data_IF_467146967156
#
_entry.id   IF_467146967156
#
_cell.length_a   1.000
_cell.length_b   1.000
_cell.length_c   1.000
_cell.angle_alpha   90.00
_cell.angle_beta   90.00
_cell.angle_gamma   90.00
#
_symmetry.space_group_name_H-M   'P 1'
#
loop_
_entity.id
_entity.type
_entity.pdbx_description
1 polymer ?
#
# COMPACT_ATOMS: atom_id res chain seq x y z
N UNK A 1 22.62 3.75 26.96
CA UNK A 1 22.40 2.59 25.49
C UNK A 1 20.89 3.21 24.97
N UNK A 2 20.89 4.28 23.98
CA UNK A 2 19.45 4.69 23.57
C UNK A 2 19.46 3.61 22.87
N UNK A 3 17.94 3.32 22.91
CA UNK A 3 17.37 2.56 21.77
C UNK A 3 16.79 3.43 20.63
N UNK A 4 16.83 3.07 19.59
CA UNK A 4 16.52 3.64 18.20
C UNK A 4 15.13 3.10 17.82
N UNK A 5 14.52 3.78 17.68
CA UNK A 5 13.11 3.75 17.15
C UNK A 5 12.43 3.68 15.99
N UNK A 6 12.81 3.19 14.98
CA UNK A 6 12.47 3.43 13.71
C UNK A 6 11.26 3.64 13.52
N UNK A 7 10.74 4.19 12.85
CA UNK A 7 8.84 4.25 12.61
C UNK A 7 9.14 4.64 11.28
N UNK A 8 8.32 4.31 10.33
CA UNK A 8 7.85 4.51 9.00
C UNK A 8 7.41 6.02 8.48
N UNK A 9 8.52 6.65 7.24
CA UNK A 9 8.06 7.75 7.18
C UNK A 9 6.93 8.32 6.49
N UNK A 10 6.33 9.36 7.42
CA UNK A 10 5.12 9.84 6.90
C UNK A 10 5.32 11.24 6.60
N UNK A 11 6.64 12.04 6.34
CA UNK A 11 6.57 13.30 5.82
C UNK A 11 6.76 14.41 6.87
N UNK A 12 5.83 14.52 8.19
CA UNK A 12 5.83 14.89 9.21
C UNK A 12 7.53 14.99 9.75
N UNK A 13 8.28 13.96 9.43
CA UNK A 13 10.00 13.90 10.22
C UNK A 13 10.62 15.18 10.14
N UNK A 14 11.06 16.17 10.75
CA UNK A 14 12.13 16.75 10.63
C UNK A 14 13.20 16.25 10.82
N UNK A 15 13.66 15.77 9.81
CA UNK A 15 15.33 15.54 9.84
C UNK A 15 16.38 16.62 10.03
N UNK A 16 16.91 16.99 11.15
CA UNK A 16 18.07 17.70 11.34
C UNK A 16 18.84 17.61 10.18
N UNK A 17 18.77 18.69 9.59
CA UNK A 17 19.63 19.17 8.12
C UNK A 17 20.64 18.08 8.29
N UNK A 18 21.12 17.28 7.73
CA UNK A 18 22.40 16.33 7.80
C UNK A 18 23.67 17.79 7.40
N UNK A 19 24.66 17.83 8.31
CA UNK A 19 25.25 18.89 7.61
C UNK A 19 26.09 18.66 5.78
N UNK A 20 26.10 19.28 5.79
CA UNK A 20 26.34 19.63 4.47
C UNK A 20 27.92 19.42 4.27
N UNK A 21 28.67 19.93 4.68
CA UNK A 21 29.77 19.31 5.28
C UNK A 21 30.34 18.10 5.43
N UNK A 22 29.57 17.64 6.56
CA UNK A 22 29.78 15.99 6.68
C UNK A 22 29.87 14.86 5.30
N UNK A 23 28.42 15.54 5.00
CA UNK A 23 28.18 14.99 3.16
C UNK A 23 29.45 14.77 2.34
N UNK A 24 29.91 16.33 2.43
CA UNK A 24 30.98 16.63 1.82
C UNK A 24 32.39 15.98 1.84
N UNK A 25 32.53 15.60 3.24
CA UNK A 25 33.51 15.17 3.98
C UNK A 25 33.56 13.64 3.81
N UNK A 26 32.46 13.07 4.15
CA UNK A 26 32.48 11.63 3.48
C UNK A 26 32.55 11.01 2.04
N UNK A 27 32.41 11.88 0.90
CA UNK A 27 32.58 12.14 -0.53
C UNK A 27 33.62 12.63 -1.39
N UNK A 28 34.13 13.28 -0.27
CA UNK A 28 35.54 14.31 -0.62
C UNK A 28 37.09 13.20 -1.51
N UNK A 29 36.97 12.59 -0.36
CA UNK A 29 38.27 11.65 -0.62
C UNK A 29 38.15 10.75 -1.83
N UNK A 30 36.99 10.30 -1.92
CA UNK A 30 36.47 9.79 -3.25
C UNK A 30 36.44 10.97 -4.16
N UNK A 31 36.08 11.81 -4.76
CA UNK A 31 35.80 13.03 -5.78
C UNK A 31 37.11 13.26 -5.80
N UNK A 32 38.15 13.82 -4.98
CA UNK A 32 39.57 13.96 -4.99
C UNK A 32 40.17 12.84 -5.66
N UNK A 33 40.02 11.75 -5.50
CA UNK A 33 40.80 10.98 -6.11
C UNK A 33 40.40 10.39 -7.22
N UNK A 34 39.22 10.46 -7.42
CA UNK A 34 39.24 10.39 -9.27
C UNK A 34 39.60 11.44 -9.94
N UNK A 35 39.20 12.85 -9.65
CA UNK A 35 39.74 13.74 -10.15
C UNK A 35 41.40 14.12 -10.42
N UNK A 36 41.66 13.74 -9.48
CA UNK A 36 43.43 13.64 -9.46
C UNK A 36 43.97 13.17 -10.35
N UNK A 37 43.44 11.89 -10.70
CA UNK A 37 43.79 10.80 -11.61
C UNK A 37 44.03 10.91 -13.16
N UNK A 38 42.61 12.25 -13.45
CA UNK A 38 42.73 12.60 -14.88
C UNK A 38 42.86 13.97 -14.82
N UNK A 39 43.34 14.50 -13.68
CA UNK A 39 44.08 15.98 -13.77
C UNK A 39 45.44 15.91 -13.95
N UNK A 40 45.82 14.86 -13.55
CA UNK A 40 47.23 14.18 -13.84
C UNK A 40 47.80 13.66 -15.72
N UNK A 41 46.18 13.23 -16.24
CA UNK A 41 46.80 13.12 -17.45
C UNK A 41 46.59 14.41 -18.51
N UNK A 42 46.38 15.37 -17.62
CA UNK A 42 46.04 16.78 -18.20
C UNK A 42 45.05 16.99 -19.42
N UNK A 43 43.54 16.61 -18.72
CA UNK A 43 42.42 16.80 -18.63
C UNK A 43 41.66 17.95 -18.34
N UNK A 44 41.04 19.33 -18.84
CA UNK A 44 40.61 20.26 -18.31
C UNK A 44 39.33 19.39 -17.33
N UNK A 45 39.50 20.25 -16.12
CA UNK A 45 38.59 20.01 -15.16
C UNK A 45 36.90 19.82 -15.22
N UNK A 46 36.30 20.76 -15.84
CA UNK A 46 35.07 21.13 -16.54
C UNK A 46 34.78 20.04 -17.49
N UNK A 47 35.67 19.16 -17.88
CA UNK A 47 35.45 17.50 -19.16
C UNK A 47 35.24 16.50 -18.02
N UNK A 48 36.61 16.70 -16.81
CA UNK A 48 36.40 15.42 -16.21
C UNK A 48 35.36 15.48 -14.59
N UNK A 49 34.29 16.88 -14.44
CA UNK A 49 33.39 16.72 -13.63
C UNK A 49 32.65 16.78 -14.45
N UNK A 50 32.56 16.71 -15.61
CA UNK A 50 31.36 16.85 -16.68
C UNK A 50 30.90 15.01 -16.93
N UNK A 51 32.43 14.22 -16.92
CA UNK A 51 31.81 12.96 -17.31
C UNK A 51 31.91 12.10 -15.88
N UNK A 52 32.44 12.47 -14.77
CA UNK A 52 31.91 12.30 -13.51
C UNK A 52 31.07 12.17 -12.66
N UNK A 53 30.00 13.16 -13.22
CA UNK A 53 28.55 13.70 -12.82
C UNK A 53 28.06 12.63 -13.65
N UNK A 54 27.79 12.73 -15.49
CA UNK A 54 27.27 11.57 -16.27
C UNK A 54 27.66 10.39 -15.60
N UNK A 55 28.36 9.90 -15.84
CA UNK A 55 29.42 8.56 -16.01
C UNK A 55 29.34 8.05 -14.48
N UNK A 56 29.96 8.69 -13.43
CA UNK A 56 30.78 7.96 -12.44
C UNK A 56 32.53 7.88 -12.37
N UNK A 57 33.06 7.40 -11.66
CA UNK A 57 34.59 6.93 -11.53
C UNK A 57 34.65 5.45 -11.28
N UNK A 58 34.74 4.49 -12.17
CA UNK A 58 34.30 2.94 -12.12
C UNK A 58 34.58 2.16 -10.82
N UNK A 59 36.08 2.97 -10.22
CA UNK A 59 36.13 2.41 -8.74
C UNK A 59 35.67 2.93 -7.76
N UNK A 60 35.08 4.20 -7.76
CA UNK A 60 35.24 5.36 -6.83
C UNK A 60 34.01 5.90 -6.71
N UNK A 61 33.23 6.23 -7.58
CA UNK A 61 31.95 7.16 -7.60
C UNK A 61 30.94 6.73 -8.50
N UNK A 62 29.82 6.31 -7.94
CA UNK A 62 28.35 6.32 -9.08
C UNK A 62 28.20 7.31 -9.71
N UNK A 63 27.77 7.45 -10.87
CA UNK A 63 27.17 8.17 -11.41
C UNK A 63 25.89 9.24 -11.03
N UNK A 64 25.74 10.11 -11.18
CA UNK A 64 24.47 11.18 -10.66
C UNK A 64 23.33 10.38 -11.05
N UNK A 65 23.54 9.93 -12.72
CA UNK A 65 22.41 9.11 -13.15
C UNK A 65 21.87 7.96 -12.73
N UNK A 66 23.05 7.65 -12.38
CA UNK A 66 22.24 6.22 -11.78
C UNK A 66 21.73 6.44 -10.34
N UNK A 67 22.76 7.18 -9.81
CA UNK A 67 21.59 7.66 -8.43
C UNK A 67 20.31 8.13 -8.07
N UNK A 68 19.94 8.83 -9.09
CA UNK A 68 18.72 9.19 -9.14
C UNK A 68 17.63 8.30 -9.98
N UNK A 69 18.69 7.28 -11.10
CA UNK A 69 17.63 6.27 -11.60
C UNK A 69 17.08 5.36 -9.77
N UNK A 70 18.53 4.79 -9.13
CA UNK A 70 18.13 4.00 -8.05
C UNK A 70 17.11 5.03 -7.07
N UNK A 71 17.22 6.27 -6.88
CA UNK A 71 16.32 7.04 -6.17
C UNK A 71 14.80 6.36 -6.65
N UNK A 72 14.75 7.09 -8.18
CA UNK A 72 13.38 6.82 -8.86
C UNK A 72 13.00 5.19 -8.22
N UNK A 73 14.08 4.19 -8.58
CA UNK A 73 13.00 2.92 -8.31
C UNK A 73 12.60 2.72 -6.97
N UNK A 74 13.34 3.62 -5.78
CA UNK A 74 13.74 3.12 -4.51
C UNK A 74 12.25 3.73 -4.19
N UNK A 75 11.82 5.18 -5.00
CA UNK A 75 10.33 5.85 -4.60
C UNK A 75 9.24 5.02 -5.32
N UNK A 76 9.60 4.43 -6.27
CA UNK A 76 7.95 3.50 -7.04
C UNK A 76 7.98 2.20 -6.55
N UNK A 77 9.03 1.62 -5.81
CA UNK A 77 8.82 0.32 -4.71
C UNK A 77 7.93 0.65 -3.70
N UNK A 78 8.42 2.06 -3.04
CA UNK A 78 7.53 2.63 -1.85
C UNK A 78 6.50 2.74 -1.99
N UNK A 79 6.00 3.70 -3.32
CA UNK A 79 4.72 3.33 -3.84
C UNK A 79 3.62 2.33 -3.98
N UNK A 80 4.12 1.67 -4.55
CA UNK A 80 3.50 0.50 -5.02
C UNK A 80 3.27 -0.45 -3.62
N UNK A 81 4.05 -0.77 -2.61
CA UNK A 81 3.58 -0.87 -1.52
C UNK A 81 2.77 -0.19 -0.88
N UNK A 82 2.44 0.84 -0.63
CA UNK A 82 0.95 1.87 -0.07
C UNK A 82 0.13 1.80 -0.54
N UNK A 83 -0.24 1.62 -2.25
CA UNK A 83 -0.99 1.63 -2.92
C UNK A 83 -1.53 0.41 -3.02
N UNK A 84 -0.56 -1.03 -2.83
CA UNK A 84 -1.57 -1.90 -2.25
C UNK A 84 -2.16 -2.38 -1.57
N UNK A 85 -1.53 -1.84 -0.42
CA UNK A 85 -2.37 -2.13 0.92
C UNK A 85 -3.37 -1.20 1.06
N UNK A 86 -3.88 0.10 0.42
CA UNK A 86 -4.98 0.83 0.29
C UNK A 86 -5.87 0.25 -0.39
N UNK A 87 -5.77 -0.69 -1.76
CA UNK A 87 -6.68 -1.13 -2.45
C UNK A 87 -7.09 -2.43 -1.79
N UNK A 88 -6.39 -3.03 -0.48
CA UNK A 88 -7.00 -4.27 -0.31
C UNK A 88 -8.01 -3.59 0.73
N UNK A 89 -7.10 -2.64 1.71
CA UNK A 89 -8.39 -2.03 2.66
C UNK A 89 -9.39 -1.60 2.15
N UNK A 90 -9.76 -1.14 1.02
CA UNK A 90 -11.35 -0.36 0.16
C UNK A 90 -11.39 -1.58 0.18
N UNK A 91 -10.82 -2.82 -0.80
CA UNK A 91 -11.98 -3.94 -0.61
C UNK A 91 -12.56 -4.33 0.57
N UNK A 92 -11.68 -4.32 1.60
CA UNK A 92 -12.53 -4.52 3.18
C UNK A 92 -13.94 -4.06 3.96
N UNK A 93 -13.33 -2.84 2.93
CA UNK A 93 -14.25 -2.14 3.52
C UNK A 93 -15.98 -1.73 3.17
N UNK A 94 -15.53 -2.07 1.24
CA UNK A 94 -16.98 -2.32 0.02
C UNK A 94 -17.25 -3.65 0.74
N UNK A 95 -16.59 -5.10 0.82
CA UNK A 95 -17.14 -6.62 1.80
C UNK A 95 -17.73 -6.28 2.86
N UNK A 96 -17.40 -5.20 3.69
CA UNK A 96 -18.29 -5.00 5.11
C UNK A 96 -19.66 -4.47 5.02
N UNK A 97 -19.28 -2.73 3.90
CA UNK A 97 -20.50 -2.61 3.40
C UNK A 97 -21.55 -3.23 2.94
N UNK A 98 -21.42 -4.29 1.81
CA UNK A 98 -22.31 -5.41 1.37
C UNK A 98 -23.05 -6.35 2.50
N UNK A 99 -22.00 -6.73 3.63
CA UNK A 99 -22.77 -7.81 4.65
C UNK A 99 -23.43 -6.73 5.67
N UNK A 100 -23.10 -5.32 5.65
CA UNK A 100 -23.56 -4.14 6.49
C UNK A 100 -25.40 -3.90 6.07
N UNK A 101 -25.19 -3.89 4.41
CA UNK A 101 -26.56 -3.89 3.82
C UNK A 101 -27.31 -5.37 3.57
N UNK A 102 -26.60 -6.43 3.62
CA UNK A 102 -27.89 -7.80 3.49
C UNK A 102 -28.25 -7.97 4.94
N UNK A 103 -27.31 -7.58 6.45
CA UNK A 103 -27.97 -7.42 7.72
C UNK A 103 -29.23 -6.82 7.81
N UNK A 104 -28.94 -5.57 7.39
CA UNK A 104 -29.83 -4.74 7.48
C UNK A 104 -31.08 -5.18 7.12
N UNK A 105 -30.79 -5.21 5.29
CA UNK A 105 -32.04 -6.07 4.87
C UNK A 105 -32.83 -7.13 5.33
N UNK A 106 -32.16 -8.18 5.84
CA UNK A 106 -32.85 -9.05 6.66
C UNK A 106 -33.31 -8.48 7.66
N UNK A 107 -33.13 -7.74 8.46
CA UNK A 107 -34.10 -7.20 9.60
C UNK A 107 -35.43 -6.40 9.20
N UNK A 108 -34.72 -5.39 8.21
CA UNK A 108 -35.96 -4.19 7.36
C UNK A 108 -36.42 -5.80 6.97
N UNK A 109 -37.00 -6.91 6.58
CA UNK A 109 -37.83 -7.57 6.35
C UNK A 109 -38.42 -8.76 7.47
N UNK A 110 -37.64 -8.83 8.39
CA UNK A 110 -37.88 -9.26 9.54
C UNK A 110 -39.03 -8.49 10.36
N UNK A 111 -39.42 -7.32 10.23
CA UNK A 111 -40.21 -6.32 10.63
C UNK A 111 -41.22 -6.21 10.41
N UNK A 112 -41.42 -6.40 8.72
CA UNK A 112 -42.09 -6.23 7.88
C UNK A 112 -43.64 -7.26 8.43
N UNK A 113 -44.97 -6.81 7.93
CA UNK A 113 -45.71 -7.64 8.23
C UNK A 113 -46.05 -8.96 7.36
N UNK A 114 -45.90 -10.26 7.58
CA UNK A 114 -46.44 -11.26 6.96
C UNK A 114 -47.85 -11.21 6.40
N UNK A 115 -48.50 -12.28 5.64
CA UNK A 115 -49.60 -12.31 5.45
C UNK A 115 -50.34 -13.26 6.38
N UNK A 116 -48.96 -14.22 6.65
CA UNK A 116 -49.67 -15.87 7.16
C UNK A 116 -48.49 -15.93 8.31
N UNK A 117 -48.30 -16.61 9.18
CA UNK A 117 -47.67 -16.75 10.36
C UNK A 117 -46.55 -17.69 10.13
N UNK A 118 -47.00 -18.96 9.52
CA UNK A 118 -46.39 -19.80 8.74
C UNK A 118 -45.23 -19.30 7.88
N UNK A 119 -45.50 -18.55 6.88
CA UNK A 119 -44.49 -17.76 6.25
C UNK A 119 -43.44 -16.96 6.70
N UNK A 120 -44.10 -16.69 8.01
CA UNK A 120 -42.93 -15.78 8.92
C UNK A 120 -42.07 -16.52 9.83
N UNK A 121 -42.24 -17.74 10.06
CA UNK A 121 -41.81 -18.71 10.44
C UNK A 121 -40.88 -19.84 9.74
N UNK A 122 -41.28 -19.69 8.56
CA UNK A 122 -40.14 -20.14 7.35
C UNK A 122 -39.17 -19.00 6.94
N UNK A 123 -39.42 -17.71 7.36
CA UNK A 123 -38.78 -16.75 6.98
C UNK A 123 -37.59 -16.48 8.12
N UNK A 124 -37.76 -16.67 9.47
CA UNK A 124 -37.26 -16.23 10.27
C UNK A 124 -36.47 -17.55 10.72
N UNK A 125 -36.54 -18.31 10.42
CA UNK A 125 -35.44 -19.97 10.14
C UNK A 125 -34.58 -19.23 8.62
N UNK A 126 -35.00 -19.51 7.91
CA UNK A 126 -33.75 -19.19 6.86
C UNK A 126 -33.03 -17.46 7.52
N UNK A 127 -33.65 -16.57 7.59
CA UNK A 127 -33.01 -15.33 8.05
C UNK A 127 -31.72 -15.91 9.17
N UNK A 128 -32.13 -16.40 9.90
CA UNK A 128 -31.18 -16.95 11.36
C UNK A 128 -29.97 -18.00 10.97
N UNK A 129 -30.29 -18.68 9.70
CA UNK A 129 -29.49 -19.44 9.25
C UNK A 129 -28.28 -18.48 7.62
N UNK A 130 -29.01 -17.53 7.10
CA UNK A 130 -28.45 -16.98 6.66
C UNK A 130 -27.55 -15.85 7.88
N UNK A 131 -27.98 -15.02 8.98
CA UNK A 131 -26.84 -14.18 9.98
C UNK A 131 -26.16 -15.42 9.71
N UNK A 132 -26.18 -16.88 10.82
CA UNK A 132 -25.25 -17.63 10.78
C UNK A 132 -23.96 -17.37 9.88
N UNK A 133 -24.29 -17.62 8.97
CA UNK A 133 -23.27 -17.39 8.04
C UNK A 133 -22.32 -16.28 7.54
N UNK A 134 -23.35 -15.10 7.98
CA UNK A 134 -22.97 -13.81 7.87
C UNK A 134 -21.68 -13.61 8.88
N UNK A 135 -22.00 -14.25 10.08
CA UNK A 135 -21.43 -14.08 11.48
C UNK A 135 -19.71 -14.85 11.18
N UNK A 136 -20.19 -15.87 10.44
CA UNK A 136 -19.31 -17.13 10.03
C UNK A 136 -18.18 -16.83 9.82
N UNK A 137 -18.54 -15.62 8.54
CA UNK A 137 -17.40 -15.25 7.51
C UNK A 137 -16.08 -15.09 7.82
N UNK A 138 -14.81 -15.36 7.83
CA UNK A 138 -13.60 -15.32 7.90
C UNK A 138 -13.35 -13.79 7.78
N UNK A 139 -12.22 -13.21 8.59
CA UNK A 139 -11.70 -12.02 8.69
C UNK A 139 -10.90 -11.33 7.25
N UNK A 140 -10.33 -12.77 6.60
CA UNK A 140 -9.57 -12.06 5.50
C UNK A 140 -10.34 -11.93 4.24
N UNK A 141 -10.06 -10.89 3.25
CA UNK A 141 -10.97 -10.46 2.78
C UNK A 141 -11.18 -11.29 1.17
N UNK A 142 -9.64 -12.49 0.98
CA UNK A 142 -10.29 -13.31 -0.17
C UNK A 142 -11.14 -14.68 -0.01
N UNK A 143 -11.24 -14.83 1.39
CA UNK A 143 -12.04 -15.60 2.18
C UNK A 143 -13.50 -15.20 2.41
N UNK A 144 -13.69 -14.07 2.59
CA UNK A 144 -14.88 -13.49 2.66
C UNK A 144 -15.37 -13.47 1.04
N UNK A 145 -15.24 -13.02 0.10
CA UNK A 145 -14.87 -13.08 -1.38
C UNK A 145 -15.68 -14.60 -1.55
N UNK A 146 -14.73 -15.08 -1.16
CA UNK A 146 -15.56 -17.08 -1.85
C UNK A 146 -16.62 -17.66 -0.75
N UNK A 147 -16.93 -17.11 0.28
CA UNK A 147 -17.98 -17.39 1.14
C UNK A 147 -19.40 -16.70 0.26
N UNK A 148 -19.16 -15.21 -0.03
CA UNK A 148 -19.92 -14.37 -0.63
C UNK A 148 -20.14 -14.81 -1.84
N UNK A 149 -19.34 -15.37 -2.59
CA UNK A 149 -19.89 -15.70 -3.86
C UNK A 149 -20.85 -17.52 -4.39
N UNK A 150 -20.59 -17.64 -2.95
CA UNK A 150 -21.40 -18.93 -2.71
C UNK A 150 -22.88 -18.57 -1.95
N UNK A 151 -23.09 -17.54 -1.01
CA UNK A 151 -24.03 -16.93 -0.66
C UNK A 151 -25.05 -16.40 -1.59
N UNK A 152 -26.17 -16.93 -1.14
CA UNK A 152 -27.73 -16.77 -1.61
C UNK A 152 -28.26 -14.89 -0.93
N UNK A 153 -28.47 -14.20 -1.40
CA UNK A 153 -28.36 -12.87 -0.45
C UNK A 153 -30.27 -12.74 -0.69
N UNK A 154 -29.92 -12.18 0.49
CA UNK A 154 -31.92 -11.62 0.60
C UNK A 154 -32.10 -10.43 -0.07
N UNK A 155 -31.01 -9.55 0.14
CA UNK A 155 -31.33 -8.29 -0.32
C UNK A 155 -30.41 -8.15 -1.47
N UNK A 156 -31.46 -7.33 -2.40
CA UNK A 156 -30.91 -7.42 -3.75
C UNK A 156 -30.12 -6.21 -3.65
N UNK A 157 -29.96 -4.90 -2.98
CA UNK A 157 -28.51 -4.04 -3.31
C UNK A 157 -27.66 -4.57 -2.23
N UNK A 158 -27.83 -5.63 -1.35
CA UNK A 158 -26.39 -5.97 -1.56
C UNK A 158 -25.66 -7.06 -2.22
N UNK A 159 -26.41 -7.48 -3.00
CA UNK A 159 -25.99 -8.33 -4.64
C UNK A 159 -25.21 -7.45 -5.37
N UNK A 160 -25.85 -6.50 -5.81
CA UNK A 160 -25.22 -5.34 -6.88
C UNK A 160 -24.27 -5.24 -5.71
N UNK A 161 -23.76 -4.65 -4.64
CA UNK A 161 -22.73 -4.15 -4.16
C UNK A 161 -21.99 -5.19 -4.20
N UNK A 162 -21.88 -6.30 -4.40
CA UNK A 162 -21.01 -7.23 -4.54
C UNK A 162 -20.52 -7.73 -5.51
N UNK A 163 -21.06 -7.72 -6.84
CA UNK A 163 -21.58 -7.67 -7.77
C UNK A 163 -20.76 -6.42 -8.61
N UNK A 164 -20.26 -5.07 -7.80
CA UNK A 164 -19.61 -3.89 -8.46
C UNK A 164 -18.27 -3.79 -7.48
N UNK A 165 -17.58 -4.93 -6.68
CA UNK A 165 -16.11 -4.92 -6.30
C UNK A 165 -15.28 -5.27 -6.88
#
# INVERSE_FOLDING_TARGET
>A
MSAFVYRNWDGSQRLEPFDADDLLGAVADDLLGAVADDLLAGEDLEDVLSRLMRWGHPERLEGLQELLERLRDARRRNLERHQLNSVVDDIQKRLEDVVNTERSGIEERKQRPAPNEQLREAFDKMASEREQKLNELPDDPAGKIRELQQYEFIEPKAQEKFQEL
#
